data_IF_680512899324
#
_entry.id   IF_680512899324
#
_cell.length_a   1.000
_cell.length_b   1.000
_cell.length_c   1.000
_cell.angle_alpha   90.00
_cell.angle_beta   90.00
_cell.angle_gamma   90.00
#
_symmetry.space_group_name_H-M   'P 1'
#
loop_
_entity.id
_entity.type
_entity.pdbx_description
1 polymer ?
#
# COMPACT_ATOMS: atom_id res chain seq x y z
N UNK A 1 22.94 5.92 -8.11
CA UNK A 1 21.54 4.84 -7.31
C UNK A 1 22.31 4.11 -6.88
N UNK A 2 23.50 2.81 -7.66
CA UNK A 2 23.94 1.57 -7.19
C UNK A 2 24.36 1.75 -6.00
N UNK A 3 24.51 2.76 -5.33
CA UNK A 3 25.85 2.76 -4.18
C UNK A 3 24.38 2.91 -3.42
N UNK A 4 23.73 3.51 -3.56
CA UNK A 4 22.26 3.92 -2.37
C UNK A 4 21.43 2.16 -1.96
N UNK A 5 21.28 1.54 -2.94
CA UNK A 5 21.19 0.49 -2.86
C UNK A 5 22.21 -0.52 -2.07
N UNK A 6 23.13 -0.96 -2.47
CA UNK A 6 24.83 -1.84 -1.21
C UNK A 6 24.74 -1.02 0.07
N UNK A 7 24.32 -0.32 0.51
CA UNK A 7 24.90 0.64 1.65
C UNK A 7 23.16 0.63 2.29
N UNK A 8 22.18 0.31 2.12
CA UNK A 8 20.79 0.73 2.49
C UNK A 8 20.88 -0.43 3.37
N UNK A 9 20.28 -0.13 4.90
CA UNK A 9 19.93 -0.44 6.22
C UNK A 9 18.79 -0.60 6.69
N UNK A 10 18.09 -1.40 6.49
CA UNK A 10 17.08 -1.23 7.31
C UNK A 10 16.83 -0.49 8.72
N UNK A 11 16.37 0.63 9.00
CA UNK A 11 16.03 1.56 10.08
C UNK A 11 15.04 0.18 10.81
N UNK A 12 15.87 0.29 11.96
CA UNK A 12 15.26 -0.68 13.29
C UNK A 12 13.78 -0.76 13.34
N UNK A 13 13.03 -1.78 13.93
CA UNK A 13 11.84 -1.22 14.06
C UNK A 13 11.21 -0.59 15.04
N UNK A 14 11.76 -0.74 16.23
CA UNK A 14 11.85 -0.02 17.24
C UNK A 14 12.28 1.95 17.01
N UNK A 15 12.72 2.23 16.31
CA UNK A 15 13.16 3.50 15.92
C UNK A 15 11.67 3.87 15.44
N UNK A 16 11.56 3.16 14.48
CA UNK A 16 9.97 3.23 13.43
C UNK A 16 9.01 3.43 14.34
N UNK A 17 9.07 3.00 15.40
CA UNK A 17 7.89 2.60 16.32
C UNK A 17 7.75 4.09 17.15
N UNK A 18 9.06 4.34 17.46
CA UNK A 18 9.24 5.70 18.36
C UNK A 18 9.34 7.07 17.90
N UNK A 19 9.52 6.76 16.53
CA UNK A 19 8.71 7.56 15.21
C UNK A 19 7.85 7.99 15.03
N UNK A 20 7.44 7.15 14.99
CA UNK A 20 5.68 7.08 14.30
C UNK A 20 4.88 7.03 15.38
N UNK A 21 4.92 6.87 17.19
CA UNK A 21 4.52 6.92 18.16
C UNK A 21 3.20 7.93 18.31
N UNK A 22 3.29 8.96 17.68
CA UNK A 22 2.71 10.96 18.16
C UNK A 22 2.45 11.13 16.86
N UNK A 23 2.76 9.91 15.62
CA UNK A 23 2.57 10.68 14.10
C UNK A 23 0.99 10.16 13.43
N UNK A 24 -0.02 10.86 13.33
CA UNK A 24 -1.21 10.76 12.72
C UNK A 24 -1.29 11.06 11.73
N UNK A 25 -0.69 11.83 10.58
CA UNK A 25 -0.68 12.40 9.26
C UNK A 25 -0.82 11.25 8.43
N UNK A 26 -2.09 11.05 7.50
CA UNK A 26 -2.40 10.56 6.64
C UNK A 26 -1.36 10.67 5.52
N UNK A 27 -0.74 9.55 4.76
CA UNK A 27 0.24 9.98 3.83
C UNK A 27 -0.41 9.02 2.54
N UNK A 28 -0.62 10.35 1.76
CA UNK A 28 -1.23 10.02 0.23
C UNK A 28 -0.44 9.37 -1.00
N UNK A 29 -0.37 8.41 -1.19
CA UNK A 29 0.56 7.59 -2.37
C UNK A 29 0.21 7.95 -3.71
N UNK A 30 0.42 8.64 -4.24
CA UNK A 30 -0.23 8.29 -6.04
C UNK A 30 1.14 7.62 -6.70
N UNK A 31 -0.05 6.90 -7.68
CA UNK A 31 0.81 6.01 -8.44
C UNK A 31 0.47 6.31 -10.04
N UNK A 32 0.87 7.24 -10.46
CA UNK A 32 0.82 7.05 -12.05
C UNK A 32 0.79 6.29 -12.94
N UNK A 33 0.23 6.14 -13.55
CA UNK A 33 0.46 4.84 -15.23
C UNK A 33 -0.30 4.96 -16.35
N UNK A 34 0.38 4.78 -17.41
CA UNK A 34 -0.27 4.91 -18.81
C UNK A 34 0.19 3.80 -19.26
N UNK A 35 -0.52 3.06 -19.88
CA UNK A 35 -0.38 1.80 -20.75
C UNK A 35 0.66 0.42 -20.04
N UNK A 36 1.53 0.85 -18.68
CA UNK A 36 2.13 0.43 -18.24
C UNK A 36 1.41 -1.06 -18.12
N UNK A 37 2.10 -2.13 -18.10
CA UNK A 37 2.11 -3.97 -17.70
C UNK A 37 1.74 -3.98 -16.64
N UNK A 38 0.25 -4.76 -16.19
CA UNK A 38 -0.31 -4.48 -14.98
C UNK A 38 0.72 -5.35 -13.99
N UNK A 39 1.66 -6.19 -14.04
CA UNK A 39 2.07 -7.01 -13.47
C UNK A 39 3.19 -5.66 -13.16
N UNK A 40 3.94 -4.55 -13.32
CA UNK A 40 4.64 -3.61 -12.97
C UNK A 40 3.67 -2.63 -12.02
N UNK A 41 2.70 -2.40 -12.10
CA UNK A 41 1.54 -1.85 -11.53
C UNK A 41 1.30 -2.38 -10.42
N UNK A 42 1.23 -3.71 -9.94
CA UNK A 42 1.26 -5.15 -8.94
C UNK A 42 2.40 -4.90 -8.39
N UNK A 43 3.41 -4.65 -8.56
CA UNK A 43 4.38 -4.43 -7.98
C UNK A 43 5.08 -3.19 -7.28
N UNK A 44 5.00 -2.04 -8.12
CA UNK A 44 4.69 -0.83 -7.30
C UNK A 44 3.59 -0.37 -6.18
N UNK A 45 2.44 -1.01 -6.25
CA UNK A 45 1.42 -0.94 -5.13
C UNK A 45 1.84 -1.30 -4.27
N UNK A 46 2.50 -3.39 -4.23
CA UNK A 46 3.05 -3.97 -3.39
C UNK A 46 4.30 -3.01 -2.84
N UNK A 47 5.08 -2.31 -3.41
CA UNK A 47 6.02 -1.80 -2.89
C UNK A 47 5.75 -0.52 -1.84
N UNK A 48 4.68 0.00 -2.33
CA UNK A 48 3.81 1.50 -1.46
C UNK A 48 3.31 0.49 -0.37
N UNK A 49 2.68 -0.61 -0.35
CA UNK A 49 1.43 -0.47 1.03
C UNK A 49 2.53 -1.78 1.48
N UNK A 50 3.36 -2.02 1.28
CA UNK A 50 4.79 -2.93 2.49
C UNK A 50 5.72 -1.65 3.38
N UNK A 51 5.35 -0.36 2.74
CA UNK A 51 6.23 0.67 3.42
C UNK A 51 5.52 1.08 4.93
N UNK A 52 6.99 0.76 5.65
CA UNK A 52 6.35 1.29 7.16
C UNK A 52 5.88 2.20 7.48
N UNK A 53 4.85 2.86 7.25
CA UNK A 53 4.02 4.30 7.82
C UNK A 53 2.37 4.06 8.29
N UNK A 54 2.03 4.64 9.41
CA UNK A 54 1.13 4.33 10.29
C UNK A 54 -0.46 4.10 9.09
N UNK A 55 -0.20 5.29 8.77
CA UNK A 55 -1.54 5.37 8.17
C UNK A 55 -1.24 6.05 6.51
N UNK A 56 -1.23 5.01 5.15
CA UNK A 56 -1.21 5.28 4.04
C UNK A 56 -2.33 4.61 2.99
N UNK A 57 -2.59 5.83 2.55
CA UNK A 57 -3.64 6.36 1.07
C UNK A 57 -2.77 5.81 0.10
N UNK A 58 -2.95 4.46 -1.02
CA UNK A 58 -2.46 4.22 -2.31
C UNK A 58 -3.67 4.47 -3.13
N UNK A 59 -3.47 5.42 -4.36
CA UNK A 59 -3.73 5.63 -5.28
C UNK A 59 -3.35 5.43 -6.44
N UNK A 60 -3.90 4.58 -7.19
CA UNK A 60 -3.59 4.10 -8.87
C UNK A 60 -4.33 4.90 -9.79
N UNK A 61 -3.49 6.04 -10.54
CA UNK A 61 -3.96 7.15 -11.45
C UNK A 61 -3.63 6.20 -12.68
N UNK A 62 -4.76 6.33 -13.56
CA UNK A 62 -5.05 5.50 -14.76
C UNK A 62 -5.34 6.67 -15.98
N UNK A 63 -4.39 6.39 -16.36
CA UNK A 63 -4.22 7.88 -17.53
C UNK A 63 -4.59 7.34 -19.25
N UNK A 64 -5.10 6.28 -19.05
CA UNK A 64 -5.41 4.90 -19.84
C UNK A 64 -7.06 5.70 -20.82
N UNK A 65 -7.41 5.57 -21.88
CA UNK A 65 -8.41 6.08 -22.22
C UNK A 65 -9.35 4.84 -21.93
N UNK A 66 -10.69 5.57 -21.54
CA UNK A 66 -11.08 4.91 -19.87
C UNK A 66 -12.43 3.80 -20.64
N UNK A 67 -12.50 4.10 -22.69
CA UNK A 67 -13.11 3.12 -22.89
C UNK A 67 -12.13 2.58 -24.13
N UNK A 68 -11.39 1.69 -24.59
CA UNK A 68 -10.82 1.59 -25.62
C UNK A 68 -11.78 0.29 -26.96
N UNK A 69 -11.54 0.30 -27.93
CA UNK A 69 -12.32 -0.18 -28.73
C UNK A 69 -11.25 -1.41 -28.75
N UNK A 70 -9.99 -1.27 -29.03
CA UNK A 70 -9.06 -2.65 -29.05
C UNK A 70 -8.99 -3.82 -27.99
N UNK A 71 -9.30 -4.88 -28.22
CA UNK A 71 -9.79 -5.96 -27.39
C UNK A 71 -8.67 -6.13 -25.97
N UNK A 72 -7.04 -6.08 -26.82
CA UNK A 72 -6.18 -6.17 -26.19
C UNK A 72 -5.88 -4.93 -25.01
N UNK A 73 -6.21 -3.94 -25.68
CA UNK A 73 -6.06 -2.19 -24.58
C UNK A 73 -7.18 -2.75 -23.86
N UNK A 74 -8.30 -3.08 -23.43
CA UNK A 74 -9.91 -3.42 -23.06
C UNK A 74 -9.34 -4.42 -22.21
N UNK A 75 -8.90 -5.47 -22.38
CA UNK A 75 -7.96 -6.71 -21.00
C UNK A 75 -7.21 -6.48 -20.38
N UNK A 76 -6.35 -5.40 -20.78
CA UNK A 76 -4.96 -4.97 -20.09
C UNK A 76 -5.64 -3.70 -18.95
N UNK A 77 -6.38 -2.75 -19.69
CA UNK A 77 -7.31 -1.71 -18.35
C UNK A 77 -8.28 -2.39 -17.62
N UNK A 78 -8.67 -3.36 -18.19
CA UNK A 78 -9.85 -3.97 -16.84
C UNK A 78 -9.08 -4.61 -16.05
N UNK A 79 -7.68 -5.23 -16.71
CA UNK A 79 -6.61 -6.18 -14.90
C UNK A 79 -5.89 -5.25 -14.57
N UNK A 80 -5.66 -4.15 -14.92
CA UNK A 80 -5.13 -2.70 -14.56
C UNK A 80 -6.24 -2.00 -13.29
N UNK A 81 -7.59 -2.11 -13.48
CA UNK A 81 -8.48 -1.43 -12.93
C UNK A 81 -8.83 -2.52 -11.60
N UNK A 82 -8.20 -3.87 -11.74
CA UNK A 82 -8.80 -4.54 -10.57
C UNK A 82 -7.85 -4.79 -9.61
N UNK A 83 -6.44 -4.59 -10.00
CA UNK A 83 -5.24 -4.81 -9.03
C UNK A 83 -5.12 -4.37 -7.85
N UNK A 84 -5.63 -3.21 -7.69
CA UNK A 84 -6.09 -2.55 -6.32
C UNK A 84 -6.88 -3.48 -5.25
N UNK A 85 -7.88 -3.69 -5.54
CA UNK A 85 -8.99 -5.28 -5.18
C UNK A 85 -8.34 -6.23 -4.78
N UNK A 86 -7.59 -6.64 -5.50
CA UNK A 86 -6.64 -7.88 -5.27
C UNK A 86 -5.93 -7.83 -4.64
N UNK A 87 -4.88 -6.58 -4.35
CA UNK A 87 -4.04 -6.06 -3.12
C UNK A 87 -5.09 -6.46 -1.75
N UNK A 88 -5.91 -5.54 -1.64
CA UNK A 88 -6.80 -5.77 -0.76
C UNK A 88 -7.23 -6.72 0.09
N UNK A 89 -7.57 -7.54 -0.66
CA UNK A 89 -7.98 -9.24 -0.49
C UNK A 89 -7.22 -9.88 -0.08
N UNK A 90 -5.92 -10.16 -0.53
CA UNK A 90 -4.35 -10.60 -0.01
C UNK A 90 -4.09 -10.03 1.01
N UNK A 91 -4.79 -8.99 1.44
CA UNK A 91 -4.32 -7.94 2.80
C UNK A 91 -5.21 -8.22 3.72
N UNK A 92 -6.76 -8.89 3.62
CA UNK A 92 -7.74 -8.93 4.61
C UNK A 92 -7.26 -9.73 5.62
N UNK A 93 -6.71 -10.83 5.53
CA UNK A 93 -6.68 -11.57 6.70
C UNK A 93 -5.49 -10.73 7.64
N UNK A 94 -4.44 -10.51 7.42
CA UNK A 94 -3.49 -9.88 8.21
C UNK A 94 -3.96 -8.49 8.76
N UNK A 95 -4.91 -8.06 8.14
CA UNK A 95 -5.70 -6.04 8.66
C UNK A 95 -6.94 -7.17 9.55
N UNK A 96 -7.58 -7.77 9.62
CA UNK A 96 -9.09 -8.39 10.59
C UNK A 96 -7.92 -8.59 11.56
N UNK A 97 -7.12 -9.94 11.74
CA UNK A 97 -6.11 -9.71 13.13
C UNK A 97 -5.47 -8.76 13.37
N UNK A 98 -4.83 -7.78 12.80
CA UNK A 98 -4.16 -6.89 12.98
C UNK A 98 -5.36 -5.34 13.98
N UNK A 99 -6.36 -5.60 13.09
CA UNK A 99 -7.25 -4.78 13.92
C UNK A 99 -7.96 -5.32 15.18
N UNK A 100 -8.40 -6.35 15.16
CA UNK A 100 -8.83 -7.11 16.75
C UNK A 100 -7.72 -6.93 17.37
N UNK A 101 -6.14 -7.48 17.46
CA UNK A 101 -4.94 -7.41 18.44
C UNK A 101 -5.69 -5.65 18.92
N UNK A 102 -5.34 -4.41 17.86
CA UNK A 102 -5.41 -3.00 18.23
C UNK A 102 -6.50 -2.90 19.29
N UNK A 103 -7.86 -3.03 18.97
CA UNK A 103 -9.12 -2.83 19.82
C UNK A 103 -8.77 -3.75 20.80
N UNK A 104 -8.20 -4.94 21.02
CA UNK A 104 -8.07 -5.50 22.20
C UNK A 104 -7.60 -4.34 23.31
N UNK A 105 -6.30 -4.09 22.99
CA UNK A 105 -5.17 -3.03 23.35
C UNK A 105 -5.67 -1.81 24.01
N UNK A 106 -6.78 -1.09 23.03
CA UNK A 106 -6.93 -0.08 23.19
C UNK A 106 -8.11 0.19 24.31
N UNK A 107 -8.68 -1.31 24.36
CA UNK A 107 -9.59 -2.00 25.22
C UNK A 107 -9.34 -1.95 26.69
N UNK A 108 -7.97 -2.71 26.52
CA UNK A 108 -7.44 -2.75 28.00
C UNK A 108 -6.66 -1.64 28.68
N UNK A 109 -6.12 -0.27 28.18
CA UNK A 109 -5.27 0.92 28.11
C UNK A 109 -6.53 1.60 28.66
N UNK A 110 -8.01 2.03 28.13
CA UNK A 110 -8.99 2.57 28.77
C UNK A 110 -9.42 2.42 29.84
N UNK A 111 -9.60 0.48 30.21
CA UNK A 111 -9.79 0.02 31.45
C UNK A 111 -8.87 0.08 32.64
N UNK A 112 -7.44 -0.18 32.62
CA UNK A 112 -6.74 0.37 32.90
C UNK A 112 -6.13 1.82 33.62
N UNK A 113 -7.01 2.54 33.11
CA UNK A 113 -6.58 4.17 33.50
C UNK A 113 -7.75 4.16 34.45
#
# INVERSE_FOLDING_TARGET
AFNRFVEHVRVTRAELDRHFFHHDRPLTVLIPSYAEEPDVIRKTIWSAALQEYPSQRIVLLIDDSPNPTKPDVLARLTETRGIPEEIMERLRVPRERFGEALLTLEHELLVAG
#
